data_IF_762339198819
#
_entry.id   IF_762339198819
#
_cell.length_a   1.000
_cell.length_b   1.000
_cell.length_c   1.000
_cell.angle_alpha   90.00
_cell.angle_beta   90.00
_cell.angle_gamma   90.00
#
_symmetry.space_group_name_H-M   'P 1'
#
loop_
_entity.id
_entity.type
_entity.pdbx_description
1 polymer ?
#
# COMPACT_ATOMS: atom_id res chain seq x y z
N UNK A 1 1.64 -11.32 24.62
CA UNK A 1 1.39 -10.03 24.13
C UNK A 1 -0.28 -9.82 22.88
N UNK A 2 -1.00 -8.71 23.23
CA UNK A 2 -1.80 -8.30 22.30
C UNK A 2 -1.45 -7.45 21.43
N UNK A 3 -1.76 -7.67 20.25
CA UNK A 3 -1.55 -7.29 18.55
C UNK A 3 -2.47 -6.23 18.48
N UNK A 4 -2.31 -5.48 18.09
CA UNK A 4 -3.23 -3.94 17.79
C UNK A 4 -2.80 -3.42 16.39
N UNK A 5 -3.72 -3.08 15.64
CA UNK A 5 -3.55 -2.82 14.37
C UNK A 5 -3.22 -1.00 14.65
N UNK A 6 -2.35 -0.59 13.37
CA UNK A 6 -1.99 1.00 13.65
C UNK A 6 -3.11 1.54 13.16
N UNK A 7 -3.09 2.68 13.14
CA UNK A 7 -3.17 3.63 12.02
C UNK A 7 -3.04 3.09 10.48
N UNK A 8 -3.78 3.79 9.70
CA UNK A 8 -3.68 3.55 8.33
C UNK A 8 -2.24 4.42 7.84
N UNK A 9 -1.61 4.09 7.00
CA UNK A 9 -0.23 5.00 6.57
C UNK A 9 -0.52 5.48 5.39
N UNK A 10 -0.54 6.41 4.66
CA UNK A 10 -0.66 7.27 3.16
C UNK A 10 0.13 8.48 2.57
N UNK A 11 1.51 7.83 2.66
CA UNK A 11 2.13 8.83 2.38
C UNK A 11 3.31 8.83 1.04
N UNK A 12 2.83 7.88 0.02
CA UNK A 12 2.71 8.15 -0.67
C UNK A 12 1.66 8.48 -1.85
N UNK A 13 1.49 8.57 -3.05
CA UNK A 13 0.23 9.26 -3.72
C UNK A 13 1.03 8.80 -4.96
N UNK A 14 0.16 8.14 -6.40
CA UNK A 14 0.16 7.92 -7.35
C UNK A 14 0.78 9.11 -7.86
N UNK A 15 2.22 8.48 -8.66
CA UNK A 15 3.17 9.32 -9.23
C UNK A 15 2.76 9.04 -10.64
N UNK A 16 3.09 9.63 -11.52
CA UNK A 16 2.43 10.01 -12.92
C UNK A 16 3.66 9.28 -13.56
N UNK A 17 2.93 8.43 -14.78
CA UNK A 17 4.24 8.21 -15.46
C UNK A 17 4.35 6.51 -15.71
N UNK A 18 4.67 5.85 -16.75
CA UNK A 18 5.10 4.76 -16.78
C UNK A 18 5.67 3.69 -15.49
N UNK A 19 6.90 4.68 -15.04
CA UNK A 19 8.08 4.07 -14.17
C UNK A 19 7.28 4.55 -12.81
N UNK A 20 5.80 5.48 -12.68
CA UNK A 20 5.75 5.96 -11.03
C UNK A 20 4.52 4.75 -10.80
N UNK A 21 3.82 4.90 -9.51
CA UNK A 21 2.78 4.03 -9.14
C UNK A 21 2.11 4.59 -7.64
N UNK A 22 2.04 3.60 -6.74
CA UNK A 22 1.87 3.94 -5.61
C UNK A 22 2.62 3.03 -4.94
N UNK A 23 3.73 3.50 -3.37
CA UNK A 23 4.22 3.37 -2.95
C UNK A 23 4.26 3.27 -1.67
N UNK A 24 3.39 2.46 -0.55
CA UNK A 24 3.30 2.70 0.98
C UNK A 24 4.48 1.52 1.05
N UNK A 25 5.51 1.52 1.32
CA UNK A 25 6.48 0.53 1.71
C UNK A 25 7.03 1.40 2.68
N UNK A 26 8.06 0.50 3.91
CA UNK A 26 8.30 0.47 5.03
C UNK A 26 9.40 1.76 4.93
N UNK A 27 10.32 2.09 3.90
CA UNK A 27 11.26 3.02 3.44
C UNK A 27 10.23 4.39 3.77
N UNK A 28 9.22 4.61 2.93
CA UNK A 28 8.34 5.71 2.39
C UNK A 28 8.21 5.82 4.12
N UNK A 29 7.15 5.12 5.03
CA UNK A 29 7.00 5.45 6.33
C UNK A 29 7.75 5.72 7.26
N UNK A 30 9.21 5.35 6.91
CA UNK A 30 10.06 5.58 7.79
C UNK A 30 10.70 6.90 7.82
N UNK A 31 10.68 7.30 6.23
CA UNK A 31 11.49 8.47 5.95
C UNK A 31 10.06 9.62 6.14
N UNK A 32 8.95 9.89 6.39
CA UNK A 32 7.95 10.16 6.65
C UNK A 32 7.84 10.35 7.98
N UNK A 33 8.41 9.73 8.88
CA UNK A 33 8.49 9.78 10.24
C UNK A 33 7.82 8.71 10.94
N UNK A 34 6.91 7.85 10.54
CA UNK A 34 5.67 6.71 10.97
C UNK A 34 7.17 5.98 12.45
N UNK A 35 6.53 5.68 13.14
CA UNK A 35 6.97 4.62 14.32
C UNK A 35 6.16 3.22 14.28
N UNK A 36 6.73 2.33 14.10
CA UNK A 36 5.81 0.99 13.86
C UNK A 36 6.99 -0.16 14.82
N UNK A 37 6.44 -1.42 14.68
CA UNK A 37 7.16 -2.62 15.26
C UNK A 37 8.05 -2.93 14.23
N UNK A 38 9.00 -3.48 14.99
CA UNK A 38 10.69 -4.04 14.32
C UNK A 38 9.65 -5.30 13.20
N UNK A 39 8.90 -5.92 13.83
CA UNK A 39 8.37 -7.50 13.53
C UNK A 39 7.08 -7.23 13.45
N UNK A 40 6.58 -6.66 12.16
CA UNK A 40 4.59 -6.85 12.15
C UNK A 40 4.36 -7.99 12.10
N UNK A 41 2.80 -8.59 12.17
CA UNK A 41 3.15 -9.65 12.30
C UNK A 41 2.28 -9.59 10.88
N UNK A 42 1.53 -9.13 10.44
CA UNK A 42 0.38 -8.86 9.03
C UNK A 42 0.34 -7.54 8.76
N UNK A 43 -0.18 -7.42 7.36
CA UNK A 43 -0.72 -6.28 7.02
C UNK A 43 -1.62 -6.02 6.46
N UNK A 44 -2.41 -4.90 6.13
CA UNK A 44 -3.84 -5.22 5.31
C UNK A 44 -3.34 -3.82 4.50
N UNK A 45 -3.90 -3.83 3.22
CA UNK A 45 -3.70 -2.77 2.30
C UNK A 45 -5.16 -2.74 1.87
N UNK A 46 -5.43 -1.51 1.08
CA UNK A 46 -6.86 -0.88 0.84
C UNK A 46 -6.75 -0.10 -0.47
N UNK A 47 -8.07 -0.05 -1.24
CA UNK A 47 -7.67 1.28 -2.15
C UNK A 47 -8.47 1.95 -1.50
N UNK A 48 -8.20 3.57 -1.67
CA UNK A 48 -8.99 5.00 -0.71
C UNK A 48 -10.04 5.12 -1.55
N UNK A 49 -9.77 4.18 -3.25
CA UNK A 49 -11.07 4.62 -4.52
C UNK A 49 -12.47 3.55 -3.90
N UNK A 50 -11.75 2.61 -3.31
CA UNK A 50 -12.93 1.15 -3.38
C UNK A 50 -12.78 0.49 -2.07
N UNK A 51 -12.92 1.75 -0.25
CA UNK A 51 -12.21 1.11 0.66
C UNK A 51 -13.11 -0.10 1.23
N UNK A 52 -13.99 -0.80 0.70
CA UNK A 52 -15.17 -1.74 1.00
C UNK A 52 -14.44 -2.87 -0.09
N UNK A 53 -14.15 -2.86 -1.11
CA UNK A 53 -13.43 -3.89 -1.96
C UNK A 53 -12.05 -4.54 -1.04
N UNK A 54 -11.96 -5.87 -0.91
CA UNK A 54 -11.02 -6.87 -0.94
C UNK A 54 -10.10 -6.40 -2.24
N UNK A 55 -8.59 -6.45 -1.93
CA UNK A 55 -7.70 -5.91 -2.86
C UNK A 55 -7.57 -7.02 -3.95
N UNK A 56 -7.81 -7.87 -3.91
CA UNK A 56 -7.95 -8.96 -4.83
C UNK A 56 -8.65 -8.35 -5.73
N UNK A 57 -10.51 -8.14 -5.90
CA UNK A 57 -10.91 -7.59 -6.40
C UNK A 57 -11.31 -5.83 -7.13
N UNK A 58 -9.82 -5.07 -6.42
CA UNK A 58 -10.41 -4.05 -7.53
C UNK A 58 -9.47 -4.08 -8.28
N UNK A 59 -9.08 -4.84 -8.69
CA UNK A 59 -8.76 -4.64 -10.78
C UNK A 59 -7.63 -4.45 -11.27
N UNK A 60 -6.62 -4.40 -10.10
CA UNK A 60 -5.41 -3.82 -10.08
C UNK A 60 -4.30 -4.86 -9.63
N UNK A 61 -3.22 -4.63 -10.28
CA UNK A 61 -1.49 -5.36 -9.77
C UNK A 61 -0.96 -4.63 -8.57
N UNK A 62 -1.15 -5.58 -7.53
CA UNK A 62 -0.61 -4.86 -6.22
C UNK A 62 -0.26 -5.78 -5.60
N UNK A 63 1.32 -5.17 -5.01
CA UNK A 63 1.50 -6.42 -4.00
C UNK A 63 1.81 -5.76 -2.73
N UNK A 64 1.01 -6.59 -2.02
CA UNK A 64 0.83 -6.19 -0.75
C UNK A 64 1.81 -7.20 0.24
N UNK A 65 2.47 -7.06 1.06
CA UNK A 65 3.48 -8.10 2.11
C UNK A 65 3.62 -7.13 3.22
N UNK A 66 4.02 -7.79 4.41
CA UNK A 66 4.76 -7.61 5.57
C UNK A 66 5.66 -7.36 5.34
N UNK A 67 6.73 -7.64 4.40
CA UNK A 67 7.86 -7.56 4.22
C UNK A 67 8.64 -6.42 4.01
N UNK A 68 7.54 -5.83 3.26
CA UNK A 68 7.97 -4.43 2.22
C UNK A 68 6.98 -3.35 2.50
N UNK A 69 5.63 -3.81 2.49
CA UNK A 69 4.82 -2.55 2.45
C UNK A 69 3.78 -3.16 1.51
N UNK A 70 3.43 -1.93 0.88
CA UNK A 70 2.55 -2.21 -0.38
C UNK A 70 3.55 -1.47 -1.80
N UNK A 71 3.43 -2.41 -2.89
CA UNK A 71 3.37 -1.63 -4.18
C UNK A 71 2.77 -1.38 -5.31
N UNK A 72 2.24 -0.61 -5.73
CA UNK A 72 1.85 -0.52 -7.29
C UNK A 72 2.18 0.04 -8.22
N UNK A 73 2.71 -0.43 -9.48
CA UNK A 73 3.51 0.23 -10.34
C UNK A 73 2.55 0.17 -11.50
N UNK A 74 2.86 1.51 -11.91
CA UNK A 74 1.60 1.99 -13.22
C UNK A 74 1.60 1.13 -14.18
N UNK A 75 3.02 0.90 -15.33
CA UNK A 75 3.38 -0.59 -15.71
C UNK A 75 3.00 -1.25 -15.97
N UNK A 76 2.50 -1.85 -14.83
CA UNK A 76 2.06 -3.32 -14.18
C UNK A 76 0.56 -3.78 -14.81
N UNK A 77 -0.10 -2.21 -14.39
CA UNK A 77 -1.89 -2.30 -14.47
C UNK A 77 -2.18 -2.58 -16.03
N UNK A 78 -3.39 -3.17 -15.88
CA UNK A 78 -4.17 -3.72 -17.09
C UNK A 78 -5.28 -2.43 -17.47
N UNK A 79 -5.48 -2.53 -19.07
CA UNK A 79 -6.42 -1.23 -19.50
C UNK A 79 -5.63 -0.96 -20.28
N UNK A 80 -6.53 1.18 -20.70
CA UNK A 80 -6.21 1.53 -22.05
C UNK A 80 -5.28 3.01 -20.66
N UNK A 81 -5.82 2.70 -19.63
CA UNK A 81 -4.92 3.77 -18.45
C UNK A 81 -4.58 3.31 -17.59
N UNK A 82 -3.17 2.75 -17.47
CA UNK A 82 -2.44 1.85 -16.33
C UNK A 82 -1.60 2.80 -15.64
N UNK A 83 -2.48 2.96 -14.36
CA UNK A 83 -2.90 4.17 -13.35
C UNK A 83 -2.71 3.09 -12.18
N UNK A 84 -1.93 3.35 -10.91
CA UNK A 84 -2.61 2.25 -10.16
C UNK A 84 -3.43 3.63 -9.28
N UNK A 85 -4.30 2.96 -8.69
CA UNK A 85 -5.23 3.83 -7.63
C UNK A 85 -4.14 4.62 -6.28
N UNK A 86 -4.61 5.28 -5.62
CA UNK A 86 -4.29 5.64 -4.03
C UNK A 86 -4.75 4.53 -3.06
N UNK A 87 -3.85 3.90 -2.64
CA UNK A 87 -3.50 2.87 -1.70
C UNK A 87 -2.50 3.69 -0.47
N UNK A 88 -3.64 2.97 0.85
CA UNK A 88 -2.87 3.05 2.24
C UNK A 88 -2.75 1.50 2.63
N UNK A 89 -1.66 1.00 3.59
CA UNK A 89 -1.96 0.38 4.44
C UNK A 89 -1.52 0.57 6.27
N UNK A 90 -1.94 -1.06 6.93
CA UNK A 90 -1.61 -0.65 8.37
C UNK A 90 -1.31 -1.60 8.11
N UNK A 91 0.11 -1.69 9.60
CA UNK A 91 0.44 -2.97 10.39
C UNK A 91 -0.74 -3.79 11.56
N UNK A 92 0.04 -4.70 11.75
CA UNK A 92 -0.59 -5.69 13.35
C UNK A 92 0.34 -5.45 13.68
N UNK A 93 0.63 -5.02 14.83
CA UNK A 93 1.76 -4.84 15.74
C UNK A 93 1.52 -5.33 16.98
#
# INVERSE_FOLDING_TARGET
PRCAWTDWFDEDYPIPGPDGGDFETFAVWRLAGHVFCDRPRDIECRSEKVPDAPLEEVGQVVQCNVSFGLVCRNREQPGPLPYCHNFHARLLC
#
